data_IF_056446643481
#
_entry.id   IF_056446643481
#
_cell.length_a   1.000
_cell.length_b   1.000
_cell.length_c   1.000
_cell.angle_alpha   90.00
_cell.angle_beta   90.00
_cell.angle_gamma   90.00
#
_symmetry.space_group_name_H-M   'P 1'
#
loop_
_entity.id
_entity.type
_entity.pdbx_description
1 polymer ?
#
# COMPACT_ATOMS: atom_id res chain seq x y z
N UNK A 1 16.91 22.28 6.25
CA UNK A 1 16.84 22.21 4.95
C UNK A 1 15.62 21.43 4.38
N UNK A 2 14.79 20.90 5.08
CA UNK A 2 13.46 20.03 4.84
C UNK A 2 12.46 20.93 4.58
N UNK A 3 12.53 21.93 5.98
CA UNK A 3 11.32 23.06 6.19
C UNK A 3 10.88 24.01 5.37
N UNK A 4 11.87 24.35 4.72
CA UNK A 4 12.23 25.40 3.17
C UNK A 4 11.54 24.57 1.82
N UNK A 5 11.83 23.53 1.68
CA UNK A 5 11.79 22.57 0.73
C UNK A 5 10.12 22.39 0.73
N UNK A 6 9.21 22.25 1.90
CA UNK A 6 8.45 22.31 2.17
C UNK A 6 7.24 23.44 1.74
N UNK A 7 7.41 24.66 2.73
CA UNK A 7 6.96 25.56 2.08
C UNK A 7 6.84 26.37 1.32
N UNK A 8 8.05 26.04 0.08
CA UNK A 8 7.87 25.92 -1.35
C UNK A 8 7.07 25.43 -2.14
N UNK A 9 7.18 24.00 -1.94
CA UNK A 9 6.04 23.50 -2.99
C UNK A 9 4.58 23.29 -2.43
N UNK A 10 3.80 24.28 -1.11
CA UNK A 10 3.08 24.60 -0.56
C UNK A 10 2.25 25.77 -1.55
N UNK A 11 3.26 26.57 -1.28
CA UNK A 11 2.80 28.19 -1.92
C UNK A 11 3.06 27.77 -3.50
N UNK A 12 3.44 26.61 -4.32
CA UNK A 12 3.69 26.48 -5.42
C UNK A 12 2.17 25.76 -5.96
N UNK A 13 1.43 25.12 -4.90
CA UNK A 13 -0.30 24.30 -5.54
C UNK A 13 -0.93 25.08 -4.44
N UNK A 14 -0.62 26.33 -3.71
CA UNK A 14 -1.56 26.46 -3.24
C UNK A 14 -3.32 26.74 -3.70
N UNK A 15 -3.25 27.27 -4.72
CA UNK A 15 -4.31 27.32 -5.20
C UNK A 15 -5.13 25.58 -5.68
N UNK A 16 -4.39 24.78 -5.79
CA UNK A 16 -5.18 23.29 -5.92
C UNK A 16 -6.27 22.98 -4.18
N UNK A 17 -7.50 22.43 -4.97
CA UNK A 17 -8.39 22.53 -3.60
C UNK A 17 -8.24 21.62 -2.69
N UNK A 18 -7.21 20.85 -3.27
CA UNK A 18 -6.40 19.72 -2.78
C UNK A 18 -5.61 20.13 -1.25
N UNK A 19 -5.37 21.52 -1.21
CA UNK A 19 -4.09 21.79 -0.05
C UNK A 19 -5.33 22.80 0.89
N UNK A 20 -5.99 22.79 0.90
CA UNK A 20 -7.38 23.53 1.48
C UNK A 20 -7.76 22.48 2.72
N UNK A 21 -7.73 20.92 1.85
CA UNK A 21 -8.53 19.93 2.83
C UNK A 21 -7.53 19.32 3.59
N UNK A 22 -6.13 19.50 3.32
CA UNK A 22 -4.89 18.81 3.87
C UNK A 22 -4.85 20.09 5.41
N UNK A 23 -5.04 21.37 5.45
CA UNK A 23 -5.09 22.02 6.26
C UNK A 23 -6.31 21.73 7.46
N UNK A 24 -7.19 21.75 7.20
CA UNK A 24 -8.28 21.26 7.69
C UNK A 24 -7.93 19.84 8.28
N UNK A 25 -7.52 18.74 7.66
CA UNK A 25 -7.00 17.48 8.59
C UNK A 25 -6.10 17.68 9.32
N UNK A 26 -5.21 18.59 9.12
CA UNK A 26 -3.95 18.84 10.56
C UNK A 26 -4.32 19.63 11.98
N UNK A 27 -5.32 20.12 12.07
CA UNK A 27 -6.19 20.84 12.54
C UNK A 27 -7.38 20.19 13.66
N UNK A 28 -7.73 18.55 12.83
CA UNK A 28 -8.43 17.84 13.55
C UNK A 28 -8.06 17.14 15.03
N UNK A 29 -8.79 17.07 15.78
CA UNK A 29 -8.33 16.00 16.77
C UNK A 29 -8.53 14.85 16.50
N UNK A 30 -7.16 14.07 16.99
CA UNK A 30 -6.68 12.61 16.82
C UNK A 30 -7.82 11.66 16.43
N UNK A 31 -8.64 11.65 17.90
CA UNK A 31 -9.55 10.70 17.99
C UNK A 31 -11.05 11.08 16.72
N UNK A 32 -11.05 12.10 16.17
CA UNK A 32 -11.85 12.39 15.16
C UNK A 32 -11.18 11.17 13.54
N UNK A 33 -10.03 12.04 13.42
CA UNK A 33 -9.25 10.49 12.51
C UNK A 33 -9.61 9.16 12.57
N UNK A 34 -9.29 8.60 13.47
CA UNK A 34 -9.51 7.04 13.86
C UNK A 34 -11.36 6.34 13.82
N UNK A 35 -12.19 7.80 14.14
CA UNK A 35 -13.99 7.40 14.01
C UNK A 35 -14.22 7.69 12.34
N UNK A 36 -13.57 8.00 11.49
CA UNK A 36 -14.01 8.21 10.68
C UNK A 36 -13.64 6.89 9.50
N UNK A 37 -14.51 5.89 8.90
CA UNK A 37 -14.26 5.00 8.06
C UNK A 37 -13.74 5.50 6.51
N UNK A 38 -12.61 6.05 6.25
CA UNK A 38 -11.87 6.54 5.40
C UNK A 38 -12.09 5.15 4.33
N UNK A 39 -13.22 5.10 3.50
CA UNK A 39 -14.05 4.13 2.64
C UNK A 39 -13.03 4.57 1.16
N UNK A 40 -11.77 4.49 1.80
CA UNK A 40 -10.96 4.25 0.29
C UNK A 40 -10.52 3.04 -0.10
N UNK A 41 -10.87 2.28 -1.32
CA UNK A 41 -11.06 0.80 -1.50
C UNK A 41 -9.59 0.45 -1.64
N UNK A 42 -8.73 0.36 -0.43
CA UNK A 42 -7.26 0.08 0.05
C UNK A 42 -7.02 -1.61 -0.31
N UNK A 43 -8.11 -2.17 -0.52
CA UNK A 43 -8.61 -3.89 -0.59
C UNK A 43 -8.05 -4.59 -1.76
N UNK A 44 -8.06 -3.82 -2.99
CA UNK A 44 -8.11 -4.33 -4.50
C UNK A 44 -7.15 -4.95 -5.09
N UNK A 45 -5.69 -4.02 -4.48
CA UNK A 45 -4.86 -4.82 -4.90
C UNK A 45 -4.14 -6.02 -4.28
N UNK A 46 -4.41 -6.22 -3.09
CA UNK A 46 -3.87 -7.05 -2.24
C UNK A 46 -4.85 -8.40 -2.41
N UNK A 47 -5.89 -8.21 -2.46
CA UNK A 47 -6.81 -9.42 -3.13
C UNK A 47 -6.65 -10.23 -4.63
N UNK A 48 -6.32 -9.07 -5.64
CA UNK A 48 -6.05 -9.67 -6.67
C UNK A 48 -4.34 -9.98 -7.00
N UNK A 49 -4.00 -9.65 -5.73
CA UNK A 49 -2.40 -10.24 -6.31
C UNK A 49 -2.71 -11.71 -5.62
N UNK A 50 -2.82 -12.06 -4.58
CA UNK A 50 -3.43 -13.28 -3.81
C UNK A 50 -3.93 -14.29 -5.01
N UNK A 51 -4.95 -13.99 -5.70
CA UNK A 51 -5.66 -14.87 -6.70
C UNK A 51 -4.72 -15.42 -7.70
N UNK A 52 -3.80 -13.98 -8.09
CA UNK A 52 -2.64 -14.28 -9.20
C UNK A 52 -1.71 -15.33 -8.79
N UNK A 53 -1.47 -15.55 -7.27
CA UNK A 53 -0.31 -16.25 -6.83
C UNK A 53 -1.12 -17.82 -6.92
N UNK A 54 -2.43 -17.78 -6.26
CA UNK A 54 -2.73 -19.03 -6.18
C UNK A 54 -3.22 -19.93 -7.65
N UNK A 55 -3.80 -18.97 -8.68
CA UNK A 55 -3.82 -19.95 -10.28
C UNK A 55 -2.63 -20.47 -10.60
N UNK A 56 -1.24 -19.82 -10.06
CA UNK A 56 0.15 -20.82 -10.36
C UNK A 56 0.01 -21.60 -9.56
N UNK A 57 0.08 -21.89 -8.29
CA UNK A 57 0.37 -22.52 -7.66
C UNK A 57 -0.73 -24.03 -7.77
N UNK A 58 -1.78 -23.76 -8.20
CA UNK A 58 -2.60 -24.57 -7.78
C UNK A 58 -2.75 -25.58 -6.32
N UNK A 59 -3.86 -26.35 -6.33
CA UNK A 59 -4.24 -26.54 -4.91
C UNK A 59 -4.63 -26.10 -3.34
N UNK A 60 -4.59 -24.92 -3.69
CA UNK A 60 -4.97 -23.72 -2.25
C UNK A 60 -5.75 -23.74 -2.37
N UNK A 61 -6.60 -24.14 -1.00
CA UNK A 61 -8.20 -23.98 -0.47
C UNK A 61 -8.68 -22.29 -0.72
N UNK A 62 -9.95 -22.42 -0.53
CA UNK A 62 -10.37 -21.16 -0.68
C UNK A 62 -10.35 -20.43 1.36
N UNK A 63 -10.40 -21.32 1.92
CA UNK A 63 -9.88 -21.07 3.59
C UNK A 63 -8.27 -20.16 3.85
N UNK A 64 -7.55 -20.73 2.72
CA UNK A 64 -6.09 -20.22 3.23
C UNK A 64 -6.16 -18.94 2.12
N UNK A 65 -6.57 -19.04 0.84
CA UNK A 65 -6.72 -17.32 0.19
C UNK A 65 -7.44 -16.51 1.26
N UNK A 66 -8.24 -16.98 1.48
CA UNK A 66 -9.14 -15.91 2.83
C UNK A 66 -8.37 -15.56 3.87
N UNK A 67 -7.84 -16.56 4.36
CA UNK A 67 -6.76 -16.10 5.68
C UNK A 67 -5.29 -15.34 4.91
N UNK A 68 -5.19 -15.44 4.22
CA UNK A 68 -4.25 -14.79 3.07
C UNK A 68 -4.13 -13.02 3.10
N UNK A 69 -5.57 -13.23 2.13
CA UNK A 69 -6.11 -11.48 1.92
C UNK A 69 -6.57 -11.37 3.21
N UNK A 70 -6.80 -11.91 4.13
CA UNK A 70 -7.49 -11.02 5.68
C UNK A 70 -6.24 -10.62 6.16
N UNK A 71 -5.15 -11.28 6.80
CA UNK A 71 -3.67 -11.11 6.64
C UNK A 71 -3.18 -10.02 6.66
N UNK A 72 -3.13 -10.11 4.82
CA UNK A 72 -2.41 -8.94 3.94
C UNK A 72 -3.37 -7.53 3.83
N UNK A 73 -3.99 -7.57 4.11
CA UNK A 73 -5.24 -6.20 4.71
C UNK A 73 -4.80 -6.04 5.81
N UNK A 74 -4.91 -6.79 6.85
CA UNK A 74 -4.25 -6.45 8.45
C UNK A 74 -3.01 -5.35 8.17
N UNK A 75 -2.24 -6.36 7.69
CA UNK A 75 -0.79 -5.72 7.64
C UNK A 75 -0.89 -4.38 7.30
N UNK A 76 -1.39 -3.98 6.10
CA UNK A 76 -1.76 -2.66 4.99
C UNK A 76 -2.84 -0.90 5.99
N UNK A 77 -3.44 -1.97 6.90
CA UNK A 77 -4.08 -1.36 7.73
C UNK A 77 -3.67 -0.92 8.38
N UNK A 78 -2.72 -1.61 9.30
CA UNK A 78 -1.46 -1.05 10.62
C UNK A 78 -0.43 -0.43 10.40
N UNK A 79 0.20 -0.99 9.34
CA UNK A 79 1.23 0.37 8.33
C UNK A 79 0.29 1.56 8.17
N UNK A 80 -0.56 1.42 7.45
CA UNK A 80 -0.95 2.81 7.08
C UNK A 80 -1.93 3.84 8.53
N UNK A 81 -2.00 3.50 9.28
CA UNK A 81 -2.18 3.71 10.84
C UNK A 81 -0.80 4.51 11.45
N UNK A 82 0.36 3.27 11.71
CA UNK A 82 1.66 3.99 12.04
C UNK A 82 2.45 4.84 11.56
N UNK A 83 2.86 5.41 10.15
CA UNK A 83 2.86 6.18 9.13
C UNK A 83 1.87 7.24 9.03
N UNK A 84 2.74 8.25 9.08
CA UNK A 84 2.49 9.66 9.21
C UNK A 84 1.93 9.41 7.38
N UNK A 85 0.90 10.11 7.01
CA UNK A 85 0.63 10.06 5.51
C UNK A 85 1.36 11.20 5.06
N UNK A 86 1.95 11.02 3.95
CA UNK A 86 3.04 11.48 2.82
C UNK A 86 2.36 12.12 2.04
N UNK A 87 1.68 13.50 1.53
CA UNK A 87 1.07 14.02 1.06
C UNK A 87 1.42 13.87 -0.77
N UNK A 88 2.18 13.82 -0.89
CA UNK A 88 2.80 13.48 -2.19
C UNK A 88 2.97 11.91 -2.91
N UNK A 89 2.78 10.93 -1.72
CA UNK A 89 2.75 9.44 -2.08
C UNK A 89 1.51 9.55 -1.87
N UNK A 90 0.84 7.92 -3.25
CA UNK A 90 -0.05 7.26 -3.50
C UNK A 90 -0.09 6.18 -2.42
N UNK A 91 -0.84 5.93 -1.15
CA UNK A 91 -1.04 5.28 -0.33
C UNK A 91 -1.01 4.03 -0.75
N UNK A 92 -2.30 3.29 -1.55
CA UNK A 92 -2.84 1.95 -1.85
C UNK A 92 -1.41 1.38 -2.38
N UNK A 93 -0.60 1.96 -3.43
CA UNK A 93 1.03 1.47 -3.76
C UNK A 93 1.74 1.37 -2.99
N UNK A 94 2.12 2.29 -1.73
CA UNK A 94 3.05 2.78 -1.08
C UNK A 94 2.84 1.78 -0.14
N UNK A 95 1.99 1.46 0.46
CA UNK A 95 1.47 0.31 1.52
C UNK A 95 1.09 -0.86 1.10
N UNK A 96 0.26 -0.69 -0.15
CA UNK A 96 -0.58 -2.25 -0.78
C UNK A 96 0.58 -3.39 -0.88
N UNK A 97 1.66 -2.96 -1.13
CA UNK A 97 3.07 -3.40 -1.47
C UNK A 97 3.38 -4.61 -0.16
N UNK A 98 3.20 -4.30 0.62
CA UNK A 98 3.59 -5.42 1.79
C UNK A 98 2.40 -6.04 2.35
N UNK A 99 1.37 -5.56 2.52
CA UNK A 99 0.03 -6.71 2.11
C UNK A 99 0.33 -8.03 1.05
N UNK A 100 0.60 -7.50 -0.01
CA UNK A 100 0.77 -8.28 -1.20
C UNK A 100 1.89 -9.24 -0.81
N UNK A 101 3.12 -8.69 -0.43
CA UNK A 101 4.45 -9.41 -0.04
C UNK A 101 4.07 -10.70 0.81
N UNK A 102 3.26 -10.20 1.96
CA UNK A 102 2.40 -11.24 2.89
C UNK A 102 1.56 -12.29 2.49
N UNK A 103 0.63 -11.79 2.12
CA UNK A 103 -0.42 -12.45 1.62
C UNK A 103 -0.05 -13.23 0.46
N UNK A 104 0.74 -13.00 -0.18
CA UNK A 104 1.84 -14.30 -1.41
C UNK A 104 2.46 -15.00 -0.73
N UNK A 105 3.29 -14.64 0.40
CA UNK A 105 3.94 -15.18 1.28
C UNK A 105 3.68 -16.38 1.98
N UNK A 106 2.43 -15.70 2.42
CA UNK A 106 1.11 -16.63 3.03
C UNK A 106 1.09 -18.36 2.52
N UNK A 107 0.37 -17.69 1.13
CA UNK A 107 -0.24 -18.70 0.21
C UNK A 107 1.31 -19.48 -0.31
N UNK A 108 2.62 -19.25 -0.27
CA UNK A 108 3.64 -20.13 -0.81
C UNK A 108 4.38 -20.71 0.21
N UNK A 109 3.74 -20.61 1.82
CA UNK A 109 4.04 -21.21 2.50
C UNK A 109 5.66 -20.65 3.07
N UNK A 110 5.94 -19.58 2.69
CA UNK A 110 6.68 -18.60 3.79
C UNK A 110 7.11 -19.09 5.40
N UNK A 111 7.88 -19.17 5.63
CA UNK A 111 8.63 -19.13 7.50
C UNK A 111 8.15 -17.26 7.65
N UNK A 112 7.68 -17.13 8.79
CA UNK A 112 8.01 -15.83 9.65
C UNK A 112 8.93 -15.08 9.61
N UNK A 113 10.38 -15.44 9.15
CA UNK A 113 11.28 -15.24 8.71
C UNK A 113 11.48 -14.73 7.55
N UNK A 114 11.54 -15.71 6.38
CA UNK A 114 11.40 -14.90 5.54
C UNK A 114 9.75 -14.47 5.16
N UNK A 115 8.74 -14.13 5.38
CA UNK A 115 8.25 -13.33 5.06
C UNK A 115 8.23 -12.12 5.86
N UNK A 116 8.97 -11.96 6.77
CA UNK A 116 9.73 -10.50 7.13
C UNK A 116 10.82 -10.21 6.24
N UNK A 117 12.09 -10.97 5.97
CA UNK A 117 12.35 -10.49 4.56
C UNK A 117 11.59 -10.05 3.62
N UNK A 118 10.71 -10.62 2.85
CA UNK A 118 10.25 -10.44 1.62
C UNK A 118 9.47 -9.21 1.56
N UNK A 119 9.16 -8.62 2.94
CA UNK A 119 8.68 -7.50 3.14
C UNK A 119 9.79 -6.11 2.95
N UNK A 120 10.73 -6.37 3.80
CA UNK A 120 12.29 -6.14 3.59
C UNK A 120 12.30 -5.65 2.12
N UNK A 121 12.38 -7.04 1.05
CA UNK A 121 12.29 -6.71 -0.10
C UNK A 121 11.05 -5.53 -0.75
N UNK A 122 9.86 -5.94 -0.55
CA UNK A 122 9.08 -5.06 -0.87
C UNK A 122 8.95 -3.49 -0.65
N UNK A 123 9.69 -2.73 0.75
CA UNK A 123 9.91 -1.87 0.92
C UNK A 123 10.71 -1.15 0.66
N UNK A 124 11.73 -1.89 -0.30
CA UNK A 124 12.97 -0.93 -1.12
C UNK A 124 12.50 -0.83 -2.65
N UNK A 125 10.95 -1.31 -3.09
CA UNK A 125 9.97 -0.98 -4.00
C UNK A 125 8.88 -0.42 -3.67
N UNK A 126 8.90 -0.03 -2.85
CA UNK A 126 7.37 0.80 -2.19
C UNK A 126 7.50 2.56 -2.68
N UNK A 127 6.35 2.04 -3.99
CA UNK A 127 6.53 3.80 -5.11
C UNK A 127 5.38 4.06 -4.88
N UNK A 128 5.04 5.08 -5.38
CA UNK A 128 3.93 5.72 -6.18
C UNK A 128 3.91 7.07 -5.63
N UNK A 129 3.29 7.75 -6.43
CA UNK A 129 3.13 9.14 -6.47
C UNK A 129 1.67 10.14 -6.29
N UNK A 130 1.10 11.19 -5.69
CA UNK A 130 -0.08 11.19 -5.96
C UNK A 130 -0.62 11.99 -7.51
N UNK A 131 0.36 11.95 -8.15
CA UNK A 131 0.31 13.69 -9.23
C UNK A 131 -0.58 12.52 -10.21
N UNK A 132 -0.69 11.41 -10.29
CA UNK A 132 -1.77 10.43 -11.38
C UNK A 132 -2.73 10.78 -10.95
N UNK A 133 -3.29 10.81 -9.84
CA UNK A 133 -5.06 11.33 -9.42
C UNK A 133 -4.90 12.51 -9.40
N UNK A 134 -4.01 13.52 -9.39
CA UNK A 134 -4.23 15.12 -9.10
C UNK A 134 -4.33 15.52 -11.06
N UNK A 135 -4.12 14.77 -12.08
CA UNK A 135 -4.03 14.83 -13.09
C UNK A 135 -5.00 14.17 -13.62
N UNK A 136 -5.80 13.34 -13.17
CA UNK A 136 -6.70 12.38 -13.86
C UNK A 136 -6.24 11.80 -14.90
N UNK A 137 -4.80 11.10 -14.64
CA UNK A 137 -4.20 10.33 -15.37
C UNK A 137 -4.27 8.70 -15.37
N UNK A 138 -4.16 8.06 -16.32
CA UNK A 138 -4.52 5.87 -15.77
C UNK A 138 -3.08 5.56 -15.17
N UNK A 139 -2.17 6.38 -14.87
CA UNK A 139 -1.41 5.97 -13.63
C UNK A 139 -1.89 5.93 -12.50
N UNK A 140 -3.02 6.93 -12.11
CA UNK A 140 -3.31 6.45 -11.02
C UNK A 140 -3.98 4.73 -10.76
N UNK A 141 -4.31 4.27 -11.66
CA UNK A 141 -4.40 2.48 -11.75
C UNK A 141 -3.70 1.48 -12.03
N UNK A 142 -2.96 2.19 -12.99
CA UNK A 142 -1.26 1.28 -12.86
C UNK A 142 -0.75 1.24 -11.51
N UNK A 143 -0.66 1.62 -10.97
CA UNK A 143 -0.14 2.00 -9.62
C UNK A 143 0.30 0.92 -8.36
N UNK A 144 -1.06 0.86 -8.23
CA UNK A 144 -1.45 -0.96 -7.56
C UNK A 144 -1.00 -1.64 -8.21
N UNK A 145 -1.39 -1.88 -9.86
CA UNK A 145 -1.10 -2.73 -10.56
C UNK A 145 0.56 -3.33 -10.10
N UNK A 146 1.36 -2.50 -10.19
CA UNK A 146 3.01 -2.29 -10.11
C UNK A 146 3.45 -2.82 -8.23
N UNK A 147 2.57 -2.16 -7.62
CA UNK A 147 2.92 -2.92 -6.26
C UNK A 147 2.20 -4.10 -6.21
N UNK A 148 1.23 -4.22 -6.20
CA UNK A 148 1.08 -6.02 -7.16
C UNK A 148 2.26 -6.78 -7.23
N UNK A 149 2.78 -6.84 -8.48
CA UNK A 149 3.26 -7.48 -9.18
C UNK A 149 4.93 -7.89 -8.17
N UNK A 150 5.29 -6.26 -7.74
CA UNK A 150 6.55 -5.99 -6.83
C UNK A 150 6.12 -6.28 -5.63
N UNK A 151 5.12 -6.61 -5.05
CA UNK A 151 4.98 -7.65 -3.58
C UNK A 151 4.90 -9.28 -4.02
N UNK A 152 4.30 -9.71 -4.97
CA UNK A 152 4.32 -11.19 -5.24
C UNK A 152 6.09 -11.41 -5.50
N UNK A 153 6.75 -10.59 -6.21
CA UNK A 153 7.52 -11.02 -6.46
C UNK A 153 8.88 -11.00 -5.27
N UNK A 154 8.35 -10.00 -4.28
CA UNK A 154 9.22 -10.06 -3.28
C UNK A 154 9.28 -11.30 -2.36
N UNK A 155 7.75 -11.73 -2.55
CA UNK A 155 7.70 -13.12 -1.84
C UNK A 155 8.21 -14.58 -3.01
N UNK A 156 8.15 -14.32 -4.15
CA UNK A 156 9.14 -14.92 -4.75
C UNK A 156 10.31 -15.58 -5.01
N UNK A 157 11.13 -14.68 -4.59
CA UNK A 157 12.37 -14.03 -4.19
C UNK A 157 12.99 -15.17 -3.09
N UNK A 158 12.16 -15.41 -2.33
CA UNK A 158 12.58 -16.03 -0.98
C UNK A 158 12.10 -17.55 -1.31
N UNK A 159 10.97 -17.74 -1.89
CA UNK A 159 10.68 -19.12 -2.53
C UNK A 159 11.65 -19.93 -3.09
N UNK A 160 12.98 -19.21 -3.97
CA UNK A 160 13.87 -19.76 -4.54
C UNK A 160 14.92 -20.28 -4.14
N UNK A 161 14.87 -20.03 -2.33
CA UNK A 161 16.07 -20.01 -1.57
C UNK A 161 15.78 -21.37 -0.50
#
# INVERSE_FOLDING_TARGET
>A
MVRAHTLAWERKYSHYPITHNLRRQQGGNKKELLSTPRRENWWGPTSLSSLAVLQRKGGVSGKELLTAIILGVDLVCRVGVSLPIHPGRHISSTYGIFGVALAAGKILGLTPEALTNACGIASSQAAGTRHGRLEGTLTKRLQPALACQSGVLAALIFKMR
#
